data_IF_646495275445
#
_entry.id   IF_646495275445
#
_cell.length_a   1.000
_cell.length_b   1.000
_cell.length_c   1.000
_cell.angle_alpha   90.00
_cell.angle_beta   90.00
_cell.angle_gamma   90.00
#
_symmetry.space_group_name_H-M   'P 1'
#
loop_
_entity.id
_entity.type
_entity.pdbx_description
1 polymer ?
#
# COMPACT_ATOMS: atom_id res chain seq x y z
N UNK A 1 -1.67 -9.71 -24.13
CA UNK A 1 -2.12 -8.66 -23.14
C UNK A 1 -1.01 -8.08 -22.06
N UNK A 2 -0.96 -6.59 -21.62
CA UNK A 2 0.44 -6.26 -21.27
C UNK A 2 -0.25 -5.73 -20.02
N UNK A 3 0.73 -6.23 -18.80
CA UNK A 3 0.50 -5.98 -17.72
C UNK A 3 -0.28 -4.46 -17.58
N UNK A 4 0.76 -3.41 -18.24
CA UNK A 4 0.12 -2.15 -18.47
C UNK A 4 -1.42 -2.02 -19.17
N UNK A 5 -1.81 -2.59 -19.74
CA UNK A 5 -3.35 -2.48 -20.01
C UNK A 5 -4.44 -2.95 -18.91
N UNK A 6 -3.74 -3.88 -17.92
CA UNK A 6 -4.70 -4.06 -16.59
C UNK A 6 -4.80 -3.06 -15.66
N UNK A 7 -3.20 -2.51 -15.45
CA UNK A 7 -3.59 -0.90 -14.44
C UNK A 7 -4.51 -0.08 -14.95
N UNK A 8 -4.13 0.35 -16.28
CA UNK A 8 -4.86 1.42 -17.12
C UNK A 8 -6.66 1.14 -16.82
N UNK A 9 -6.79 -0.05 -17.77
CA UNK A 9 -8.47 -0.31 -17.74
C UNK A 9 -9.41 -0.98 -16.46
N UNK A 10 -8.48 -1.77 -15.48
CA UNK A 10 -9.09 -2.40 -14.67
C UNK A 10 -8.94 -1.92 -12.81
N UNK A 11 -7.47 -0.67 -12.65
CA UNK A 11 -6.89 -0.07 -11.37
C UNK A 11 -7.00 1.14 -11.64
N UNK A 12 -7.10 1.83 -13.06
CA UNK A 12 -7.17 3.30 -13.11
C UNK A 12 -8.65 3.47 -13.36
N UNK A 13 -9.38 2.85 -13.82
CA UNK A 13 -11.04 2.87 -14.12
C UNK A 13 -11.40 3.68 -13.18
N UNK A 14 -12.83 4.04 -13.53
CA UNK A 14 -13.79 5.20 -12.85
C UNK A 14 -14.96 4.59 -12.17
N UNK A 15 -14.07 4.62 -10.77
CA UNK A 15 -15.21 3.70 -10.01
C UNK A 15 -16.36 4.91 -9.28
N UNK A 16 -17.15 4.81 -9.69
CA UNK A 16 -18.46 5.63 -8.99
C UNK A 16 -18.20 7.36 -9.26
N UNK A 17 -17.32 7.55 -9.99
CA UNK A 17 -16.67 8.93 -9.79
C UNK A 17 -15.48 9.36 -9.19
N UNK A 18 -14.84 8.22 -8.85
CA UNK A 18 -13.68 8.71 -8.08
C UNK A 18 -12.75 7.71 -8.86
N UNK A 19 -11.51 8.20 -9.21
CA UNK A 19 -10.02 7.38 -9.45
C UNK A 19 -8.90 6.77 -8.74
N UNK A 20 -8.05 5.96 -8.93
CA UNK A 20 -7.33 5.61 -8.26
C UNK A 20 -5.85 7.12 -8.67
N UNK A 21 -5.59 7.31 -7.47
CA UNK A 21 -4.39 8.39 -7.63
C UNK A 21 -3.32 7.94 -8.46
N UNK A 22 -2.69 6.77 -8.03
CA UNK A 22 -1.89 6.11 -8.58
C UNK A 22 -2.37 4.41 -8.26
N UNK A 23 -1.75 3.80 -9.32
CA UNK A 23 -2.18 1.91 -9.17
C UNK A 23 -0.43 1.17 -9.76
N UNK A 24 0.09 0.22 -9.64
CA UNK A 24 0.60 -0.44 -9.97
C UNK A 24 0.90 -1.75 -9.33
N UNK A 25 1.47 -2.82 -10.63
CA UNK A 25 1.56 -4.37 -10.15
C UNK A 25 3.04 -4.22 -10.16
N UNK A 26 3.32 -5.13 -8.95
CA UNK A 26 4.72 -5.18 -8.17
C UNK A 26 4.89 -6.72 -8.38
N UNK A 27 5.62 -7.15 -8.67
CA UNK A 27 6.22 -8.43 -8.44
C UNK A 27 6.36 -9.05 -6.70
N UNK A 28 6.53 -10.11 -6.10
CA UNK A 28 6.76 -10.62 -5.05
C UNK A 28 8.41 -10.75 -4.69
N UNK A 29 9.08 -10.18 -6.06
CA UNK A 29 10.83 -10.37 -6.73
C UNK A 29 11.15 -8.58 -6.08
N UNK A 30 9.96 -7.62 -6.06
CA UNK A 30 10.41 -6.21 -6.11
C UNK A 30 10.32 -5.91 -7.92
N UNK A 31 10.41 -6.45 -8.65
CA UNK A 31 9.94 -6.42 -9.69
C UNK A 31 8.67 -5.36 -10.06
N UNK A 32 8.60 -4.38 -10.65
CA UNK A 32 7.54 -3.74 -11.29
C UNK A 32 7.37 -3.95 -12.73
N UNK A 33 6.22 -4.83 -13.13
CA UNK A 33 5.47 -5.05 -14.20
C UNK A 33 4.52 -4.37 -14.57
N UNK A 34 3.87 -3.39 -14.01
CA UNK A 34 3.18 -1.67 -14.95
C UNK A 34 3.07 -1.45 -13.53
N UNK A 35 3.02 0.19 -13.65
CA UNK A 35 2.86 0.90 -13.14
C UNK A 35 2.18 2.75 -13.69
N UNK A 36 1.12 3.10 -12.85
CA UNK A 36 0.77 4.39 -13.33
C UNK A 36 1.56 5.63 -13.65
N UNK A 37 2.14 6.42 -14.21
CA UNK A 37 2.43 7.82 -14.17
C UNK A 37 2.79 8.37 -13.04
N UNK A 38 1.57 8.42 -11.91
CA UNK A 38 1.70 9.08 -10.92
C UNK A 38 2.45 8.20 -9.54
N UNK A 39 2.83 6.90 -10.06
CA UNK A 39 2.92 5.98 -8.91
C UNK A 39 4.24 6.68 -8.37
N UNK A 40 4.56 6.53 -6.96
CA UNK A 40 5.93 7.08 -6.82
C UNK A 40 6.98 5.70 -6.77
N UNK A 41 8.07 6.15 -7.38
CA UNK A 41 9.56 5.07 -6.82
C UNK A 41 9.04 3.95 -5.77
N UNK A 42 8.85 2.88 -5.71
CA UNK A 42 9.10 1.82 -4.53
C UNK A 42 10.50 1.60 -4.64
N UNK A 43 10.87 1.02 -2.89
CA UNK A 43 12.35 0.61 -2.27
C UNK A 43 12.16 -1.12 -2.55
N UNK A 44 13.20 -1.72 -2.81
CA UNK A 44 13.04 -3.18 -3.03
C UNK A 44 12.69 -3.73 -1.19
N UNK A 45 13.50 -2.76 -0.24
CA UNK A 45 12.99 -2.73 1.41
C UNK A 45 11.57 -2.91 1.59
N UNK A 46 10.69 -1.55 1.28
CA UNK A 46 9.15 -1.42 1.03
C UNK A 46 8.41 -2.65 0.84
N UNK A 47 8.90 -3.36 -0.50
CA UNK A 47 8.36 -4.72 -1.30
C UNK A 47 8.66 -5.66 -0.16
N UNK A 48 9.53 -5.94 -0.06
CA UNK A 48 10.02 -7.34 1.21
C UNK A 48 9.21 -6.96 2.80
N UNK A 49 9.06 -5.92 2.64
CA UNK A 49 8.30 -5.59 4.10
C UNK A 49 6.96 -5.98 3.78
N UNK A 50 6.23 -5.58 2.45
CA UNK A 50 4.89 -5.85 2.14
C UNK A 50 4.59 -7.54 2.21
N UNK A 51 5.84 -8.14 1.60
CA UNK A 51 5.22 -9.30 1.53
C UNK A 51 5.56 -10.76 2.37
N UNK A 52 6.84 -9.60 3.95
CA UNK A 52 6.64 -10.63 5.00
C UNK A 52 5.27 -10.20 6.05
N UNK A 53 4.56 -9.10 5.89
CA UNK A 53 3.25 -9.13 6.23
C UNK A 53 1.64 -9.73 5.59
N UNK A 54 2.38 -10.35 4.40
CA UNK A 54 1.43 -11.39 3.76
C UNK A 54 1.48 -12.75 4.58
N UNK A 55 2.72 -13.19 4.63
CA UNK A 55 2.91 -14.44 5.24
C UNK A 55 2.79 -14.42 6.43
N UNK A 56 3.09 -12.83 7.56
CA UNK A 56 3.42 -13.03 9.00
C UNK A 56 2.24 -11.60 9.39
N UNK A 57 1.01 -12.18 8.96
CA UNK A 57 -0.12 -10.89 9.51
C UNK A 57 0.30 -9.81 10.45
N UNK A 58 0.02 -8.79 10.35
CA UNK A 58 -0.03 -7.87 11.86
C UNK A 58 2.09 -7.36 11.80
N UNK A 59 2.59 -7.71 11.34
CA UNK A 59 4.60 -7.09 11.29
C UNK A 59 4.59 -6.16 10.75
N UNK A 60 4.03 -5.41 10.01
CA UNK A 60 3.60 -3.98 9.47
C UNK A 60 2.99 -3.09 10.42
N UNK A 61 1.79 -3.52 11.22
CA UNK A 61 1.46 -2.53 12.30
C UNK A 61 2.12 -1.81 13.21
N UNK A 62 3.21 -2.45 13.60
CA UNK A 62 3.90 -1.57 14.95
C UNK A 62 5.23 -0.69 13.84
N UNK A 63 5.41 -0.55 12.75
CA UNK A 63 6.43 -0.04 11.81
C UNK A 63 5.38 0.96 11.04
N UNK A 64 4.42 0.53 10.91
CA UNK A 64 3.71 0.97 9.23
C UNK A 64 4.24 0.82 7.69
N UNK A 65 3.49 0.69 7.08
CA UNK A 65 3.46 0.33 5.71
C UNK A 65 4.14 1.84 5.16
N UNK A 66 5.10 1.42 4.37
CA UNK A 66 6.10 2.28 3.45
C UNK A 66 5.83 2.23 1.89
N UNK A 67 5.38 3.21 1.32
CA UNK A 67 5.55 3.23 -0.01
C UNK A 67 5.46 4.53 -0.32
N UNK A 68 6.60 4.15 -1.29
CA UNK A 68 7.90 5.66 -1.94
C UNK A 68 7.97 6.76 -1.02
N UNK A 69 8.22 5.92 0.06
CA UNK A 69 8.94 6.82 1.37
C UNK A 69 7.47 7.30 2.27
N UNK A 70 6.36 7.65 1.66
CA UNK A 70 5.54 7.63 2.77
C UNK A 70 4.81 6.80 3.81
N UNK A 71 4.71 7.58 5.05
CA UNK A 71 4.27 6.24 5.90
C UNK A 71 2.56 6.03 6.03
N UNK A 72 2.12 5.02 5.73
CA UNK A 72 0.91 4.44 5.87
C UNK A 72 0.57 3.52 7.14
N UNK A 73 -0.34 4.15 7.78
CA UNK A 73 -0.54 2.97 9.22
C UNK A 73 -1.45 2.12 8.33
N UNK A 74 -0.64 0.52 9.07
CA UNK A 74 -1.54 -0.72 8.95
C UNK A 74 -3.20 -0.83 9.51
N UNK A 75 -4.00 -0.47 8.20
CA UNK A 75 -5.79 -0.66 9.09
C UNK A 75 -6.08 -2.21 8.76
N UNK A 76 -6.97 -2.75 9.72
CA UNK A 76 -7.62 -3.97 9.59
C UNK A 76 -8.36 -4.51 7.72
N UNK A 77 -7.01 -5.15 7.17
CA UNK A 77 -6.97 -5.56 6.28
C UNK A 77 -7.59 -7.38 6.05
N UNK A 78 -7.50 -8.44 4.94
CA UNK A 78 -7.86 -9.10 4.89
C UNK A 78 -6.37 -10.04 4.97
N UNK A 79 -6.07 -11.07 6.33
CA UNK A 79 -4.96 -11.65 6.71
C UNK A 79 -4.30 -12.46 5.38
N UNK A 80 -3.59 -12.21 4.87
CA UNK A 80 -2.58 -12.84 4.12
C UNK A 80 -3.27 -12.81 2.44
N UNK A 81 -4.17 -11.66 2.22
CA UNK A 81 -5.08 -11.35 1.03
C UNK A 81 -4.95 -10.02 0.63
N UNK A 82 -5.41 -9.22 1.64
CA UNK A 82 -5.18 -8.19 1.57
C UNK A 82 -4.71 -7.08 2.21
N UNK A 83 -3.81 -6.29 2.30
CA UNK A 83 -3.22 -5.09 3.21
C UNK A 83 -3.60 -3.91 3.21
N UNK A 84 -4.29 -3.17 3.76
CA UNK A 84 -5.08 -1.84 3.93
C UNK A 84 -4.14 -0.61 4.84
N UNK A 85 -3.83 0.15 3.82
CA UNK A 85 -3.15 1.02 4.65
C UNK A 85 -3.55 2.71 4.67
N UNK A 86 -3.72 3.45 6.03
CA UNK A 86 -4.27 4.45 5.83
C UNK A 86 -3.02 5.98 5.82
N UNK A 87 -3.15 6.78 4.92
CA UNK A 87 -2.04 7.60 5.03
C UNK A 87 -2.07 8.35 6.16
N UNK A 88 -0.60 8.33 6.88
CA UNK A 88 -1.02 9.11 8.24
C UNK A 88 -0.56 10.77 7.64
N UNK A 89 -1.67 11.77 8.13
CA UNK A 89 -1.32 13.26 7.94
C UNK A 89 -0.47 13.47 9.11
N UNK A 90 0.88 13.70 9.59
CA UNK A 90 1.53 14.27 10.10
C UNK A 90 0.49 15.65 11.17
N UNK A 91 -0.23 15.32 11.58
CA UNK A 91 -1.33 16.41 12.46
C UNK A 91 -2.25 16.29 12.63
N UNK A 92 -2.94 15.73 14.17
CA UNK A 92 -3.71 15.18 14.56
C UNK A 92 -4.01 14.09 14.66
N UNK A 93 -3.99 12.89 15.69
CA UNK A 93 -4.61 12.91 17.31
C UNK A 93 -3.09 12.31 17.82
N UNK A 94 -2.94 12.82 18.66
CA UNK A 94 -2.67 12.46 20.09
C UNK A 94 -3.28 11.96 20.89
N UNK A 95 -3.38 10.45 21.04
CA UNK A 95 -4.17 9.99 22.69
C UNK A 95 -3.53 9.08 23.23
N UNK A 96 -3.30 9.32 24.43
CA UNK A 96 -2.62 8.75 25.04
C UNK A 96 -3.74 8.45 26.43
N UNK A 97 -4.70 7.10 26.15
CA UNK A 97 -5.23 7.09 27.45
C UNK A 97 -4.70 6.28 27.98
N UNK A 98 -4.06 6.96 29.39
CA UNK A 98 -3.72 5.96 30.51
C UNK A 98 -4.92 5.87 30.93
N UNK A 99 -5.95 4.63 31.10
CA UNK A 99 -7.17 4.42 32.65
C UNK A 99 -5.67 3.99 33.85
N UNK A 100 -6.31 5.25 34.86
CA UNK A 100 -6.24 4.85 36.18
C UNK A 100 -7.18 5.24 36.59
#
# INVERSE_FOLDING_TARGET
MSWQAYVDDHLLCDIEGQHLSAAAIVGHDGSVWAQSENFPELKPEEVAGMIKDFDEPGTLAPTGLFVGGTKYMVIQGEPGVVIRGKKVQWGTDFLIEEML
#
